data_IF_592487053520
#
_entry.id   IF_592487053520
#
_cell.length_a   1.000
_cell.length_b   1.000
_cell.length_c   1.000
_cell.angle_alpha   90.00
_cell.angle_beta   90.00
_cell.angle_gamma   90.00
#
_symmetry.space_group_name_H-M   'P 1'
#
loop_
_entity.id
_entity.type
_entity.pdbx_description
1 polymer ?
#
# COMPACT_ATOMS: atom_id res chain seq x y z
N UNK A 1 -12.10 -19.25 -0.91
CA UNK A 1 -11.62 -18.27 -1.49
C UNK A 1 -9.94 -18.21 -0.24
N UNK A 2 -8.81 -18.29 -1.33
CA UNK A 2 -7.86 -18.64 -0.40
C UNK A 2 -6.84 -17.02 -0.71
N UNK A 3 -6.82 -16.33 0.07
CA UNK A 3 -5.91 -15.08 -0.17
C UNK A 3 -4.15 -15.19 0.22
N UNK A 4 -3.72 -14.86 -0.55
CA UNK A 4 -2.54 -14.23 -0.91
C UNK A 4 -1.53 -13.96 0.55
N UNK A 5 -0.44 -14.16 0.38
CA UNK A 5 0.78 -14.35 2.14
C UNK A 5 0.31 -14.69 3.11
N UNK A 6 1.31 -14.10 3.96
CA UNK A 6 1.12 -14.85 5.55
C UNK A 6 -0.66 -14.09 6.25
N UNK A 7 -1.12 -15.35 6.82
CA UNK A 7 -2.70 -15.23 7.02
C UNK A 7 -2.59 -15.06 8.56
N UNK A 8 -3.59 -14.97 9.18
CA UNK A 8 -3.78 -14.94 10.89
C UNK A 8 -4.59 -16.42 10.75
N UNK A 9 -4.26 -16.88 12.07
CA UNK A 9 -3.90 -18.32 12.42
C UNK A 9 -5.87 -18.51 12.76
N UNK A 10 -6.40 -17.61 12.07
CA UNK A 10 -8.15 -17.91 12.55
C UNK A 10 -8.66 -18.41 10.64
N UNK A 11 -8.17 -17.16 9.43
CA UNK A 11 -8.23 -17.99 8.54
C UNK A 11 -8.61 -18.77 7.78
N UNK A 12 -6.95 -19.63 7.95
CA UNK A 12 -7.76 -21.13 7.73
C UNK A 12 -8.75 -22.11 7.91
N UNK A 13 -9.50 -21.78 9.43
CA UNK A 13 -10.63 -21.93 9.77
C UNK A 13 -11.72 -21.26 9.30
N UNK A 14 -11.67 -20.37 8.99
CA UNK A 14 -12.70 -19.74 8.01
C UNK A 14 -12.78 -19.40 6.90
N UNK A 15 -11.88 -20.11 6.15
CA UNK A 15 -11.67 -19.92 4.43
C UNK A 15 -12.20 -22.12 4.69
N UNK A 16 -11.98 -22.83 5.04
CA UNK A 16 -12.07 -23.73 5.70
C UNK A 16 -14.29 -24.08 5.58
N UNK A 17 -14.57 -23.26 6.65
CA UNK A 17 -15.99 -22.88 6.33
C UNK A 17 -16.68 -22.42 5.46
N UNK A 18 -16.13 -21.15 4.80
CA UNK A 18 -16.66 -20.67 4.07
C UNK A 18 -16.95 -21.64 2.27
N UNK A 19 -15.87 -22.26 2.16
CA UNK A 19 -15.65 -23.14 0.92
C UNK A 19 -17.34 -24.56 1.30
N UNK A 20 -17.62 -23.98 2.27
CA UNK A 20 -18.49 -25.30 2.67
C UNK A 20 -20.16 -25.17 2.58
N UNK A 21 -19.94 -23.46 2.73
CA UNK A 21 -21.66 -23.02 2.58
C UNK A 21 -22.68 -23.34 0.75
N UNK A 22 -21.46 -22.36 0.14
CA UNK A 22 -22.04 -22.88 -1.56
C UNK A 22 -22.95 -23.89 -1.51
N UNK A 23 -22.26 -25.52 -1.20
CA UNK A 23 -22.64 -26.35 -1.77
C UNK A 23 -24.35 -26.63 -0.51
N UNK A 24 -24.28 -26.09 0.75
CA UNK A 24 -25.49 -26.22 1.45
C UNK A 24 -26.29 -25.13 0.86
N UNK A 25 -25.84 -23.87 0.49
CA UNK A 25 -27.15 -23.36 -0.02
C UNK A 25 -27.54 -23.66 -1.36
N UNK A 26 -27.30 -24.23 -2.24
CA UNK A 26 -27.34 -25.19 -3.36
C UNK A 26 -28.05 -26.21 -3.00
N UNK A 27 -27.99 -26.66 -1.92
CA UNK A 27 -28.44 -28.36 -1.65
C UNK A 27 -30.11 -28.29 -1.80
N UNK A 28 -30.51 -29.34 -2.83
CA UNK A 28 -32.00 -29.51 -2.82
C UNK A 28 -32.16 -28.75 -4.31
N UNK A 29 -31.60 -27.59 -5.26
CA UNK A 29 -31.19 -26.93 -6.33
C UNK A 29 -30.75 -27.62 -7.52
N UNK A 30 -31.50 -27.98 -8.19
CA UNK A 30 -30.52 -28.43 -9.48
C UNK A 30 -30.05 -27.34 -10.66
N UNK A 31 -28.84 -27.66 -10.96
CA UNK A 31 -28.29 -27.51 -11.97
C UNK A 31 -29.03 -26.74 -12.66
N UNK A 32 -28.64 -25.57 -13.80
CA UNK A 32 -29.45 -25.45 -14.90
C UNK A 32 -28.79 -25.64 -16.18
N UNK A 33 -27.83 -26.41 -16.02
CA UNK A 33 -27.43 -26.83 -17.50
C UNK A 33 -26.08 -28.00 -17.24
N UNK A 34 -25.48 -28.80 -18.86
CA UNK A 34 -24.14 -29.26 -17.92
C UNK A 34 -23.18 -28.43 -17.95
N UNK A 35 -22.09 -29.24 -17.01
CA UNK A 35 -20.66 -28.57 -16.66
C UNK A 35 -20.32 -27.63 -17.30
N UNK A 36 -20.08 -26.74 -17.34
CA UNK A 36 -19.13 -26.02 -18.72
C UNK A 36 -17.42 -26.42 -18.28
N UNK A 37 -17.07 -26.67 -19.28
CA UNK A 37 -15.42 -27.14 -18.74
C UNK A 37 -14.71 -26.30 -19.63
N UNK A 38 -13.26 -25.69 -19.16
CA UNK A 38 -13.06 -24.77 -19.98
C UNK A 38 -11.24 -24.99 -20.00
N UNK A 39 -10.68 -25.21 -20.91
CA UNK A 39 -9.21 -25.58 -20.94
C UNK A 39 -8.16 -24.15 -20.01
N UNK A 40 -8.63 -23.26 -20.43
CA UNK A 40 -8.03 -21.83 -19.43
C UNK A 40 -9.05 -21.10 -20.22
N UNK A 41 -8.74 -19.99 -19.03
CA UNK A 41 -9.51 -18.19 -19.37
C UNK A 41 -8.70 -17.08 -18.59
N UNK A 42 -8.66 -16.29 -19.71
CA UNK A 42 -7.86 -14.84 -19.53
C UNK A 42 -9.10 -14.09 -18.69
N UNK A 43 -10.41 -14.47 -18.95
CA UNK A 43 -11.23 -13.60 -18.59
C UNK A 43 -12.26 -14.19 -18.02
N UNK A 44 -13.22 -14.77 -17.76
CA UNK A 44 -14.15 -15.79 -17.14
C UNK A 44 -15.62 -15.03 -16.92
N UNK A 45 -15.30 -13.55 -16.17
CA UNK A 45 -16.32 -12.93 -16.29
C UNK A 45 -17.21 -12.05 -17.77
N UNK A 46 -16.29 -12.21 -18.16
CA UNK A 46 -16.58 -12.08 -19.81
C UNK A 46 -16.76 -12.76 -20.68
N UNK A 47 -16.83 -13.95 -20.11
CA UNK A 47 -17.20 -15.33 -21.15
C UNK A 47 -18.62 -16.27 -20.57
N UNK A 48 -18.81 -15.48 -19.32
CA UNK A 48 -20.34 -16.12 -18.71
C UNK A 48 -21.29 -15.29 -18.50
N UNK A 49 -22.53 -15.92 -18.90
CA UNK A 49 -24.09 -15.33 -18.84
C UNK A 49 -24.40 -14.58 -17.36
N UNK A 50 -24.27 -13.59 -17.53
CA UNK A 50 -24.80 -12.54 -16.07
C UNK A 50 -25.87 -12.89 -15.33
N UNK A 51 -26.65 -14.03 -15.89
CA UNK A 51 -27.81 -14.50 -15.68
C UNK A 51 -27.33 -15.49 -15.00
N UNK A 52 -26.28 -16.19 -14.95
CA UNK A 52 -25.75 -17.74 -14.08
C UNK A 52 -24.67 -17.40 -12.97
N UNK A 53 -24.74 -18.38 -11.90
CA UNK A 53 -23.82 -18.42 -11.47
C UNK A 53 -23.29 -20.09 -11.06
N UNK A 54 -22.00 -20.36 -10.66
CA UNK A 54 -21.42 -20.97 -11.19
C UNK A 54 -20.44 -21.61 -9.50
N UNK A 55 -20.40 -22.98 -9.77
CA UNK A 55 -19.89 -23.54 -8.27
C UNK A 55 -18.30 -24.42 -9.50
N UNK A 56 -17.18 -23.99 -8.50
CA UNK A 56 -16.21 -24.76 -9.16
C UNK A 56 -15.79 -25.95 -8.68
N UNK A 57 -16.21 -27.13 -9.58
CA UNK A 57 -16.42 -28.46 -9.54
C UNK A 57 -14.93 -29.16 -9.35
N UNK A 58 -14.11 -28.54 -10.53
CA UNK A 58 -12.31 -28.68 -10.08
C UNK A 58 -11.73 -27.59 -10.90
N UNK A 59 -10.47 -27.67 -10.52
CA UNK A 59 -9.89 -25.88 -10.95
C UNK A 59 -9.31 -25.07 -9.91
N UNK A 60 -8.89 -24.20 -10.31
CA UNK A 60 -8.31 -23.15 -9.46
C UNK A 60 -8.68 -21.72 -10.64
N UNK A 61 -9.34 -20.85 -9.92
CA UNK A 61 -8.84 -19.26 -10.53
C UNK A 61 -8.48 -18.36 -9.83
N UNK A 62 -7.90 -17.34 -10.09
CA UNK A 62 -7.02 -16.65 -9.90
C UNK A 62 -7.86 -14.83 -10.30
N UNK A 63 -8.14 -14.58 -8.76
CA UNK A 63 -8.73 -12.90 -9.01
C UNK A 63 -7.81 -11.79 -9.00
N UNK A 64 -7.78 -11.00 -9.88
CA UNK A 64 -7.20 -9.87 -9.88
C UNK A 64 -8.24 -8.81 -10.07
N UNK A 65 -7.42 -7.74 -9.70
CA UNK A 65 -7.88 -5.93 -9.77
C UNK A 65 -6.73 -5.02 -9.95
N UNK A 66 -6.65 -4.58 -11.49
CA UNK A 66 -5.83 -3.77 -11.62
C UNK A 66 -4.58 -4.67 -11.61
N UNK A 67 -4.92 -5.76 -12.65
CA UNK A 67 -3.70 -6.92 -12.19
C UNK A 67 -2.99 -7.18 -11.42
N UNK A 68 -3.21 -7.14 -10.40
CA UNK A 68 -2.81 -7.44 -9.37
C UNK A 68 -3.81 -8.92 -8.68
N UNK A 69 -2.80 -9.91 -8.35
CA UNK A 69 -3.72 -10.85 -7.66
C UNK A 69 -3.83 -10.57 -6.41
N UNK A 70 -5.13 -10.71 -5.99
CA UNK A 70 -6.12 -10.61 -4.45
C UNK A 70 -6.34 -12.10 -4.08
N UNK A 71 -7.16 -12.79 -4.56
CA UNK A 71 -7.12 -13.87 -3.73
C UNK A 71 -7.44 -15.03 -5.24
N UNK A 72 -7.20 -16.38 -4.69
CA UNK A 72 -7.87 -17.54 -5.57
C UNK A 72 -9.16 -18.22 -5.30
N UNK A 73 -10.17 -18.66 -6.12
CA UNK A 73 -10.97 -19.74 -5.80
C UNK A 73 -11.09 -21.28 -6.41
N UNK A 74 -11.18 -21.46 -5.66
CA UNK A 74 -11.04 -23.31 -5.96
C UNK A 74 -12.89 -23.96 -5.85
N UNK A 75 -12.33 -25.18 -5.61
CA UNK A 75 -13.51 -25.95 -5.65
C UNK A 75 -14.47 -26.03 -4.77
N UNK A 76 -15.37 -25.94 -4.76
CA UNK A 76 -16.37 -25.60 -4.49
C UNK A 76 -17.04 -24.04 -3.88
N UNK A 77 -16.43 -22.90 -4.43
CA UNK A 77 -16.61 -21.91 -4.22
C UNK A 77 -17.26 -21.40 -5.25
N UNK A 78 -18.34 -20.32 -4.77
CA UNK A 78 -19.49 -19.66 -5.79
C UNK A 78 -18.75 -18.45 -6.66
N UNK A 79 -18.99 -18.58 -7.83
CA UNK A 79 -18.55 -17.75 -8.88
C UNK A 79 -19.56 -16.71 -9.33
N UNK A 80 -19.66 -15.57 -10.20
CA UNK A 80 -20.71 -14.92 -11.13
C UNK A 80 -21.43 -14.03 -9.46
N UNK A 81 -21.33 -13.92 -8.71
CA UNK A 81 -22.15 -13.20 -7.74
C UNK A 81 -22.11 -11.88 -7.91
N UNK A 82 -20.75 -11.25 -8.59
CA UNK A 82 -20.62 -10.29 -8.86
C UNK A 82 -20.76 -9.25 -10.58
N UNK A 83 -21.17 -10.31 -11.05
CA UNK A 83 -21.64 -9.93 -12.25
C UNK A 83 -22.81 -8.83 -12.80
N UNK A 84 -23.39 -8.60 -11.56
CA UNK A 84 -24.79 -7.71 -11.42
C UNK A 84 -24.81 -7.04 -10.98
N UNK A 85 -24.47 -5.73 -11.72
CA UNK A 85 -24.48 -4.24 -11.46
C UNK A 85 -22.97 -3.62 -11.95
N UNK A 86 -23.20 -2.62 -11.50
CA UNK A 86 -22.02 -1.49 -11.75
C UNK A 86 -21.35 -1.40 -10.54
N UNK A 87 -20.35 -2.70 -10.82
CA UNK A 87 -19.14 -2.68 -9.96
C UNK A 87 -17.74 -3.02 -10.45
N UNK A 88 -17.32 -2.53 -9.58
CA UNK A 88 -15.20 -2.21 -10.24
C UNK A 88 -15.01 -3.67 -10.32
N UNK A 89 -14.01 -3.76 -11.94
CA UNK A 89 -14.39 -5.39 -12.52
C UNK A 89 -12.91 -5.73 -11.49
N UNK A 90 -12.95 -7.24 -11.93
CA UNK A 90 -12.39 -8.44 -10.98
C UNK A 90 -12.73 -9.30 -12.15
N UNK A 91 -11.23 -9.36 -12.17
CA UNK A 91 -11.21 -10.45 -14.13
C UNK A 91 -10.40 -11.65 -12.53
N UNK A 92 -11.00 -12.83 -13.43
CA UNK A 92 -11.07 -14.21 -12.79
C UNK A 92 -10.55 -15.34 -14.27
N UNK A 93 -9.15 -15.30 -13.86
CA UNK A 93 -8.39 -16.13 -14.83
C UNK A 93 -7.83 -17.78 -14.16
N UNK A 94 -7.97 -18.29 -15.27
CA UNK A 94 -6.67 -19.85 -15.39
C UNK A 94 -5.78 -20.30 -16.17
N UNK A 95 -4.67 -20.50 -16.06
CA UNK A 95 -4.44 -21.37 -17.03
C UNK A 95 -4.41 -22.66 -16.82
N UNK A 96 -4.88 -23.25 -15.91
CA UNK A 96 -5.35 -24.22 -15.74
C UNK A 96 -6.85 -25.26 -16.31
N UNK A 97 -7.22 -26.00 -16.33
CA UNK A 97 -8.44 -26.59 -16.98
C UNK A 97 -8.93 -26.36 -15.68
N UNK A 98 -10.55 -25.85 -16.08
CA UNK A 98 -12.01 -26.03 -15.01
C UNK A 98 -12.96 -26.50 -15.52
N UNK A 99 -13.51 -27.01 -14.42
CA UNK A 99 -15.30 -27.37 -14.19
C UNK A 99 -15.81 -26.38 -13.40
N UNK A 100 -17.22 -25.76 -14.36
CA UNK A 100 -17.82 -25.13 -13.34
C UNK A 100 -18.90 -25.34 -13.76
N UNK A 101 -20.17 -26.07 -12.62
CA UNK A 101 -21.65 -26.49 -12.68
C UNK A 101 -22.17 -24.82 -12.37
N UNK A 102 -23.55 -24.94 -13.89
CA UNK A 102 -24.12 -24.15 -13.82
C UNK A 102 -25.52 -23.73 -13.26
N UNK A 103 -25.82 -23.02 -13.13
CA UNK A 103 -26.68 -22.51 -11.63
C UNK A 103 -27.84 -20.96 -12.19
N UNK A 104 -29.20 -21.13 -12.15
CA UNK A 104 -30.13 -19.75 -12.79
C UNK A 104 -29.80 -18.98 -11.59
N UNK A 105 -29.46 -17.96 -11.48
CA UNK A 105 -29.17 -16.60 -10.85
C UNK A 105 -30.55 -16.56 -9.78
N UNK A 106 -31.80 -16.59 -10.61
CA UNK A 106 -32.66 -16.06 -10.15
C UNK A 106 -33.69 -17.32 -9.33
N UNK A 107 -33.38 -18.46 -9.57
CA UNK A 107 -33.33 -19.63 -9.12
C UNK A 107 -32.76 -19.91 -7.77
N UNK A 108 -31.25 -19.63 -8.12
CA UNK A 108 -30.48 -19.10 -6.69
C UNK A 108 -31.17 -18.69 -5.71
N UNK A 109 -31.74 -17.52 -6.01
CA UNK A 109 -31.91 -16.25 -5.00
C UNK A 109 -33.47 -16.69 -4.64
N UNK A 110 -34.10 -17.25 -5.22
CA UNK A 110 -35.59 -18.02 -4.85
C UNK A 110 -35.42 -18.52 -4.28
N UNK A 111 -34.41 -19.72 -4.16
CA UNK A 111 -34.15 -20.89 -3.28
C UNK A 111 -33.50 -20.68 -1.78
N UNK A 112 -32.44 -19.65 -1.98
CA UNK A 112 -32.04 -19.13 -1.03
C UNK A 112 -32.91 -18.09 0.10
N UNK A 113 -34.23 -17.29 -0.71
CA UNK A 113 -35.37 -16.65 0.48
C UNK A 113 -36.07 -17.94 0.37
N UNK A 114 -36.58 -18.80 0.12
CA UNK A 114 -37.51 -19.35 0.60
C UNK A 114 -37.12 -19.96 1.86
N UNK A 115 -36.27 -20.15 2.22
CA UNK A 115 -35.62 -20.83 3.37
C UNK A 115 -34.64 -20.11 4.44
N UNK A 116 -34.98 -19.47 5.85
CA UNK A 116 -34.53 -18.83 6.69
C UNK A 116 -32.99 -19.72 7.14
N UNK A 117 -32.47 -20.66 7.24
CA UNK A 117 -31.45 -21.52 7.56
C UNK A 117 -30.57 -20.83 6.22
N UNK A 118 -30.91 -20.93 4.77
CA UNK A 118 -30.11 -20.23 3.92
C UNK A 118 -29.57 -18.85 3.92
N UNK A 119 -30.82 -17.84 4.28
CA UNK A 119 -30.25 -16.65 4.43
C UNK A 119 -29.53 -16.64 4.67
N UNK A 120 -29.33 -17.33 6.32
CA UNK A 120 -28.58 -16.82 7.36
C UNK A 120 -26.91 -17.35 7.07
N UNK A 121 -26.83 -18.79 6.35
CA UNK A 121 -25.87 -18.85 5.67
C UNK A 121 -25.15 -18.15 4.66
N UNK A 122 -25.96 -17.73 3.82
CA UNK A 122 -25.68 -16.80 2.66
C UNK A 122 -25.33 -15.33 3.60
N UNK A 123 -25.84 -14.94 4.40
CA UNK A 123 -25.20 -13.58 4.96
C UNK A 123 -23.82 -14.13 5.84
N UNK A 124 -23.61 -15.30 6.51
CA UNK A 124 -22.30 -15.95 6.76
C UNK A 124 -21.13 -15.59 5.79
N UNK A 125 -21.60 -16.28 3.87
CA UNK A 125 -20.93 -16.53 3.45
C UNK A 125 -20.33 -14.83 3.11
N UNK A 126 -21.00 -13.96 3.02
CA UNK A 126 -20.74 -12.45 2.50
C UNK A 126 -19.82 -12.01 3.90
N UNK A 127 -20.11 -11.72 4.82
CA UNK A 127 -19.43 -11.69 6.31
C UNK A 127 -18.23 -11.97 6.11
N UNK A 128 -17.91 -13.64 6.18
CA UNK A 128 -16.86 -13.94 6.09
C UNK A 128 -15.78 -13.42 5.17
N UNK A 129 -16.08 -13.79 4.23
CA UNK A 129 -15.15 -12.94 2.63
C UNK A 129 -14.68 -11.08 3.04
N UNK A 130 -15.78 -11.05 3.20
CA UNK A 130 -15.47 -9.39 3.63
C UNK A 130 -14.56 -9.45 4.65
N UNK A 131 -14.47 -9.88 5.88
CA UNK A 131 -13.85 -10.29 6.77
C UNK A 131 -12.14 -10.77 6.69
N UNK A 132 -12.30 -11.03 5.44
CA UNK A 132 -11.00 -12.44 5.13
C UNK A 132 -10.03 -10.88 4.18
N UNK A 133 -10.99 -10.35 3.47
CA UNK A 133 -10.60 -9.01 2.78
C UNK A 133 -9.91 -7.98 3.15
N UNK A 134 -10.77 -7.65 4.68
CA UNK A 134 -10.72 -6.64 5.51
C UNK A 134 -9.28 -6.84 6.25
N UNK A 135 -8.89 -8.38 6.66
CA UNK A 135 -7.61 -8.37 6.65
C UNK A 135 -6.39 -8.41 5.68
N UNK A 136 -6.75 -8.90 4.48
CA UNK A 136 -5.92 -8.96 3.34
C UNK A 136 -5.45 -7.33 3.28
N UNK A 137 -6.39 -6.24 3.31
CA UNK A 137 -5.97 -5.13 3.25
C UNK A 137 -4.94 -4.56 4.03
N UNK A 138 -5.62 -4.36 5.57
CA UNK A 138 -4.51 -4.43 6.75
C UNK A 138 -2.98 -4.66 6.20
N UNK A 139 -2.69 -6.30 5.90
CA UNK A 139 -1.90 -6.59 6.17
C UNK A 139 -0.83 -5.28 4.17
N UNK A 140 -1.78 -5.53 3.64
CA UNK A 140 -1.16 -4.86 2.39
C UNK A 140 -0.83 -3.60 2.93
N UNK A 141 -1.46 -2.56 3.88
CA UNK A 141 -1.53 -1.05 4.13
C UNK A 141 -0.70 -1.10 4.93
N UNK A 142 0.40 -0.35 4.46
CA UNK A 142 1.92 0.41 5.19
C UNK A 142 1.08 0.75 6.81
N UNK A 143 1.69 0.62 8.08
CA UNK A 143 1.45 1.32 8.57
C UNK A 143 1.54 2.78 8.62
N UNK A 144 0.38 3.74 8.69
CA UNK A 144 0.64 5.08 8.62
C UNK A 144 1.21 5.64 10.00
N UNK A 145 2.19 6.02 9.57
CA UNK A 145 3.09 6.69 10.19
C UNK A 145 3.08 8.04 10.96
N UNK A 146 2.23 8.61 11.25
CA UNK A 146 1.35 9.98 12.11
C UNK A 146 2.82 10.40 12.65
N UNK A 147 3.51 11.19 12.44
CA UNK A 147 4.73 11.38 12.60
C UNK A 147 4.81 12.29 13.78
N UNK A 148 4.92 11.45 14.96
CA UNK A 148 4.96 12.91 16.52
C UNK A 148 5.80 13.79 15.80
N UNK A 149 5.38 14.57 15.12
CA UNK A 149 5.83 16.00 14.33
C UNK A 149 6.04 16.81 15.91
N UNK A 150 7.33 17.63 16.50
CA UNK A 150 7.10 18.48 17.24
C UNK A 150 7.67 19.77 16.41
N UNK A 151 6.41 20.98 16.82
CA UNK A 151 7.19 22.11 16.21
C UNK A 151 8.31 22.87 17.40
N UNK A 152 9.44 23.30 16.62
CA UNK A 152 9.99 23.83 17.53
C UNK A 152 10.35 25.72 16.89
N UNK A 153 10.43 26.54 18.03
CA UNK A 153 10.83 27.59 17.75
C UNK A 153 12.08 28.11 17.78
N UNK A 154 12.75 28.66 17.22
CA UNK A 154 13.88 29.32 16.84
C UNK A 154 14.22 30.63 17.15
N UNK A 155 15.14 31.39 17.70
CA UNK A 155 15.35 32.63 17.48
C UNK A 155 16.19 32.89 16.70
N UNK A 156 16.46 34.06 15.97
CA UNK A 156 17.69 34.71 15.39
C UNK A 156 19.24 34.33 15.79
N UNK A 157 20.39 33.70 15.52
CA UNK A 157 20.75 32.62 16.22
C UNK A 157 21.49 31.97 17.20
N UNK A 158 20.53 31.40 17.29
CA UNK A 158 19.74 29.68 17.49
C UNK A 158 20.73 28.73 17.23
N UNK A 159 21.07 27.51 17.16
CA UNK A 159 21.81 26.49 16.67
C UNK A 159 20.43 25.22 16.96
N UNK A 160 19.79 24.66 15.88
CA UNK A 160 19.12 24.12 15.32
C UNK A 160 19.82 22.48 15.36
N UNK A 161 21.14 22.34 15.23
CA UNK A 161 22.18 21.59 14.56
C UNK A 161 23.08 22.02 14.96
N UNK A 162 24.00 20.89 16.34
CA UNK A 162 25.24 21.11 16.13
C UNK A 162 26.29 20.11 15.25
N UNK A 163 27.51 20.69 14.57
CA UNK A 163 28.19 19.72 13.95
C UNK A 163 29.08 18.41 15.09
N UNK A 164 29.30 17.63 14.79
CA UNK A 164 29.98 16.10 15.71
C UNK A 164 28.76 15.85 16.33
N UNK A 165 27.39 16.35 16.49
CA UNK A 165 26.47 15.12 17.34
C UNK A 165 26.22 14.43 16.49
N UNK A 166 25.46 13.24 17.10
CA UNK A 166 24.69 12.12 16.85
C UNK A 166 23.21 12.58 16.10
N UNK A 167 22.93 11.52 15.15
CA UNK A 167 22.02 12.27 14.37
C UNK A 167 20.93 11.32 14.56
N UNK A 168 19.78 11.97 15.64
CA UNK A 168 18.39 11.09 16.17
C UNK A 168 17.29 11.55 15.34
N UNK A 169 17.41 12.96 14.45
CA UNK A 169 16.16 13.90 14.17
C UNK A 169 16.81 14.52 12.68
N UNK A 170 15.49 14.44 12.10
CA UNK A 170 15.55 15.05 10.51
C UNK A 170 14.80 16.41 10.94
N UNK A 171 14.91 17.42 10.41
CA UNK A 171 14.28 18.96 10.06
C UNK A 171 13.94 19.66 9.26
N UNK A 172 12.86 19.76 8.74
CA UNK A 172 11.69 20.33 7.96
C UNK A 172 11.90 21.91 8.35
N UNK A 173 12.54 23.52 7.54
CA UNK A 173 12.02 24.33 8.00
C UNK A 173 10.55 24.98 6.94
N UNK A 174 9.74 25.33 8.39
CA UNK A 174 8.05 25.65 7.61
C UNK A 174 8.26 27.36 8.02
N UNK A 175 8.99 27.54 8.45
CA UNK A 175 9.14 29.49 8.13
C UNK A 175 10.23 30.11 8.67
N UNK A 176 10.72 30.61 8.22
CA UNK A 176 12.07 31.80 8.48
C UNK A 176 13.39 31.33 7.73
N UNK A 177 14.11 31.66 8.14
CA UNK A 177 15.84 31.48 6.95
C UNK A 177 16.84 30.64 8.29
N UNK A 178 17.59 29.38 7.51
CA UNK A 178 18.65 29.59 8.78
C UNK A 178 19.89 29.20 7.46
N UNK A 179 21.61 28.73 8.44
CA UNK A 179 22.85 28.90 7.58
C UNK A 179 23.37 27.74 8.05
N UNK A 180 23.71 27.32 7.22
CA UNK A 180 24.48 25.73 7.69
C UNK A 180 26.22 26.08 7.74
N UNK A 181 26.64 25.97 8.72
CA UNK A 181 28.47 26.40 8.95
C UNK A 181 28.99 25.05 9.25
N UNK A 182 30.56 25.32 8.46
CA UNK A 182 31.16 24.11 9.02
C UNK A 182 32.57 24.40 9.45
N UNK A 183 32.91 24.31 10.71
CA UNK A 183 34.32 24.79 11.37
C UNK A 183 34.46 26.33 11.53
N UNK A 184 33.31 26.85 11.39
CA UNK A 184 32.83 28.18 11.75
C UNK A 184 33.03 29.40 10.54
N UNK A 185 33.25 28.28 8.97
CA UNK A 185 32.55 28.65 7.65
C UNK A 185 31.00 28.99 7.37
N UNK A 186 30.82 29.37 6.79
CA UNK A 186 29.38 29.40 6.30
C UNK A 186 29.44 28.59 5.13
N UNK A 187 28.78 27.24 4.89
CA UNK A 187 28.83 26.61 3.86
C UNK A 187 27.62 26.50 2.97
N UNK A 188 26.59 26.88 3.49
CA UNK A 188 25.42 27.76 2.11
C UNK A 188 24.30 27.69 3.15
N UNK A 189 22.89 27.76 2.63
CA UNK A 189 21.58 28.24 3.26
C UNK A 189 20.69 27.10 3.39
N UNK A 190 20.17 27.28 3.99
CA UNK A 190 18.40 26.35 4.08
C UNK A 190 17.39 26.99 4.07
N UNK A 191 16.99 26.75 3.47
CA UNK A 191 15.50 27.28 3.02
C UNK A 191 13.76 27.05 3.47
N UNK A 192 12.91 27.82 3.38
CA UNK A 192 12.02 27.02 3.78
C UNK A 192 11.40 26.22 2.90
N UNK A 193 11.14 24.96 3.35
CA UNK A 193 10.42 23.87 2.85
C UNK A 193 11.56 22.33 2.60
N UNK A 194 12.98 23.19 2.91
CA UNK A 194 13.85 22.36 3.11
C UNK A 194 14.16 20.83 3.96
N UNK A 195 14.62 20.54 3.33
CA UNK A 195 14.65 18.81 4.65
C UNK A 195 15.97 19.36 4.63
N UNK A 196 16.52 19.01 6.19
CA UNK A 196 17.69 19.13 6.46
C UNK A 196 17.60 18.17 8.03
N UNK A 197 19.59 17.96 7.89
CA UNK A 197 20.16 16.87 8.94
C UNK A 197 19.26 15.66 8.32
N UNK A 198 19.36 15.45 7.51
CA UNK A 198 18.78 13.91 7.11
C UNK A 198 20.56 13.10 6.17
N UNK A 199 21.64 13.43 6.24
CA UNK A 199 22.20 13.28 5.50
C UNK A 199 23.13 11.72 6.48
N UNK A 200 23.22 13.04 8.06
CA UNK A 200 23.89 11.79 8.86
C UNK A 200 23.14 10.77 9.56
N UNK A 201 21.78 11.18 9.35
CA UNK A 201 20.63 9.66 9.81
C UNK A 201 21.21 8.63 8.77
N UNK A 202 21.31 8.85 6.78
CA UNK A 202 21.36 7.89 5.95
C UNK A 202 22.56 7.22 6.08
N UNK A 203 23.62 8.52 6.08
CA UNK A 203 25.23 7.60 6.47
C UNK A 203 25.75 7.11 8.22
N UNK A 204 24.86 7.25 8.58
CA UNK A 204 25.20 6.79 9.76
C UNK A 204 26.13 7.43 10.38
N UNK A 205 26.36 8.85 10.19
CA UNK A 205 27.39 9.48 10.29
C UNK A 205 27.24 10.74 11.40
N UNK A 206 27.79 11.67 11.80
CA UNK A 206 27.84 12.66 12.51
C UNK A 206 26.99 13.74 12.26
N UNK A 207 26.95 14.48 12.95
CA UNK A 207 26.57 15.76 11.88
C UNK A 207 27.66 16.34 11.17
N UNK A 208 27.55 16.96 10.06
CA UNK A 208 28.75 17.62 8.65
C UNK A 208 29.03 18.80 9.03
N UNK A 209 27.81 19.57 10.14
CA UNK A 209 27.48 21.23 10.09
C UNK A 209 27.03 21.55 10.93
N UNK A 210 26.90 22.81 11.53
CA UNK A 210 25.93 23.50 12.32
C UNK A 210 25.05 24.00 11.62
N UNK A 211 23.69 23.74 12.10
CA UNK A 211 22.82 24.77 11.54
C UNK A 211 22.00 25.78 12.38
N UNK A 212 22.32 27.66 12.07
CA UNK A 212 21.97 28.49 12.58
C UNK A 212 21.13 29.00 12.33
N UNK A 213 20.07 29.22 13.07
CA UNK A 213 18.95 30.24 12.58
C UNK A 213 19.73 31.94 12.11
N UNK A 214 18.74 32.23 10.98
CA UNK A 214 19.50 33.52 10.55
C UNK A 214 18.44 34.78 10.37
N UNK A 215 17.15 33.96 10.42
CA UNK A 215 16.14 34.78 10.69
C UNK A 215 15.35 33.66 11.85
N UNK A 216 14.05 34.40 12.73
CA UNK A 216 13.55 33.59 13.66
C UNK A 216 12.82 32.42 12.58
N UNK A 217 13.03 31.18 13.05
CA UNK A 217 12.65 30.06 12.73
C UNK A 217 11.10 29.07 13.43
N UNK A 218 10.71 28.78 12.58
CA UNK A 218 9.42 27.73 13.08
C UNK A 218 10.29 25.83 12.01
N UNK A 219 10.39 25.58 13.00
CA UNK A 219 11.37 23.98 12.63
C UNK A 219 9.97 22.96 12.59
N UNK A 220 10.08 21.98 12.05
CA UNK A 220 9.41 20.67 12.25
C UNK A 220 10.70 19.64 12.55
N UNK A 221 10.69 18.67 13.45
CA UNK A 221 11.47 17.69 14.29
C UNK A 221 10.65 16.40 13.94
N UNK A 222 11.08 15.55 13.02
CA UNK A 222 11.05 14.22 13.37
C UNK A 222 11.93 13.38 13.31
N UNK A 223 11.45 12.18 14.35
CA UNK A 223 12.78 11.25 14.85
C UNK A 223 13.21 10.21 13.76
N UNK A 224 14.24 10.20 13.65
CA UNK A 224 15.20 8.87 12.72
C UNK A 224 14.50 8.20 11.81
N UNK A 225 13.68 6.86 12.81
CA UNK A 225 12.32 5.70 13.01
C UNK A 225 11.60 6.75 12.06
N UNK A 226 10.82 7.63 11.91
CA UNK A 226 9.64 8.13 11.71
C UNK A 226 9.87 8.49 9.88
N UNK A 227 11.22 9.32 10.02
CA UNK A 227 11.60 9.67 8.94
C UNK A 227 12.02 8.20 8.17
N UNK A 228 12.86 7.32 8.13
CA UNK A 228 13.37 6.37 7.55
C UNK A 228 11.54 5.77 7.29
N UNK A 229 11.03 5.49 7.62
CA UNK A 229 9.99 4.80 7.71
C UNK A 229 8.74 5.89 6.67
N UNK A 230 8.62 7.12 6.86
CA UNK A 230 7.78 8.04 5.77
C UNK A 230 8.74 8.10 4.30
N UNK A 231 10.24 8.36 4.46
CA UNK A 231 10.88 7.55 3.24
C UNK A 231 10.29 6.39 2.14
N UNK A 232 10.16 5.35 3.16
CA UNK A 232 9.78 4.14 2.70
C UNK A 232 8.09 3.99 1.85
N UNK A 233 7.24 4.44 2.58
CA UNK A 233 6.21 4.84 2.42
C UNK A 233 5.60 5.65 1.86
N UNK A 234 5.94 7.23 1.58
CA UNK A 234 6.04 7.91 0.92
C UNK A 234 6.83 8.21 -0.36
N UNK A 235 7.00 7.94 -1.31
CA UNK A 235 8.10 7.90 -2.04
C UNK A 235 8.59 9.91 -2.72
N UNK A 236 7.52 10.21 -2.44
CA UNK A 236 7.81 12.09 -3.12
C UNK A 236 8.54 12.53 -1.89
N UNK A 237 8.67 12.06 -0.92
CA UNK A 237 9.99 12.48 0.72
C UNK A 237 10.89 11.85 -0.19
N UNK A 238 11.28 11.02 -0.36
CA UNK A 238 12.84 10.40 -1.20
C UNK A 238 12.89 11.44 -2.17
N UNK A 239 11.50 11.57 -2.89
CA UNK A 239 12.25 12.63 -4.17
C UNK A 239 12.46 13.69 -4.37
N UNK A 240 12.15 14.62 -2.74
CA UNK A 240 12.23 16.05 -2.87
C UNK A 240 13.86 15.93 -2.00
N UNK A 241 14.08 15.20 -1.00
CA UNK A 241 15.11 15.04 -0.79
C UNK A 241 16.40 14.60 -2.18
N UNK A 242 15.89 14.09 -2.81
CA UNK A 242 17.08 13.77 -3.96
C UNK A 242 17.12 14.91 -4.74
N UNK A 243 15.75 15.60 -4.94
CA UNK A 243 16.03 17.20 -5.74
C UNK A 243 17.20 17.92 -5.44
N UNK A 244 16.64 17.85 -3.95
CA UNK A 244 17.58 19.41 -2.90
C UNK A 244 18.99 18.45 -2.75
N UNK A 245 19.01 17.54 -2.87
CA UNK A 245 20.82 17.03 -2.89
C UNK A 245 21.52 17.65 -4.26
N UNK A 246 20.97 17.26 -5.31
CA UNK A 246 21.03 17.27 -6.37
C UNK A 246 21.60 19.19 -6.86
N UNK A 247 20.49 20.01 -6.29
CA UNK A 247 20.73 21.06 -6.20
C UNK A 247 21.72 21.94 -5.47
N UNK A 248 22.00 21.22 -4.47
CA UNK A 248 23.30 21.57 -3.67
C UNK A 248 24.71 21.29 -4.19
N UNK A 249 24.88 20.17 -4.79
CA UNK A 249 25.50 19.57 -5.30
C UNK A 249 26.10 20.10 -6.87
N UNK A 250 25.04 20.61 -7.59
CA UNK A 250 25.36 21.91 -8.69
C UNK A 250 25.66 22.71 -7.86
N UNK A 251 25.33 23.65 -6.95
CA UNK A 251 25.63 24.65 -6.64
C UNK A 251 27.68 24.75 -5.57
N UNK A 252 27.97 23.70 -5.35
CA UNK A 252 28.64 23.83 -4.86
C UNK A 252 30.01 23.31 -6.26
N UNK A 253 29.64 22.62 -6.98
CA UNK A 253 30.29 22.37 -8.17
C UNK A 253 31.02 23.68 -8.88
N UNK A 254 29.35 24.28 -8.76
CA UNK A 254 29.69 25.84 -9.56
C UNK A 254 30.95 26.82 -8.64
N UNK A 255 30.56 27.23 -7.43
CA UNK A 255 31.61 27.27 -6.86
C UNK A 255 33.34 26.86 -7.02
N UNK A 256 33.46 25.51 -6.59
CA UNK A 256 34.54 24.77 -6.56
C UNK A 256 35.13 25.21 -8.32
N UNK A 257 34.30 25.49 -9.43
CA UNK A 257 34.75 25.97 -10.33
C UNK A 257 35.34 27.54 -10.47
N UNK A 258 34.66 28.21 -9.88
CA UNK A 258 35.02 29.55 -9.92
C UNK A 258 36.20 29.65 -9.23
N UNK A 259 36.82 28.84 -7.75
CA UNK A 259 38.06 28.88 -7.31
C UNK A 259 38.99 28.49 -8.52
N UNK A 260 38.94 27.59 -8.44
CA UNK A 260 39.84 26.81 -9.18
C UNK A 260 40.17 27.66 -10.65
N UNK A 261 39.34 28.34 -11.67
CA UNK A 261 39.53 29.73 -12.58
C UNK A 261 40.43 30.72 -11.93
N UNK A 262 40.27 30.84 -10.55
CA UNK A 262 41.04 31.92 -10.04
C UNK A 262 42.42 31.74 -9.44
N UNK A 263 43.02 30.32 -9.15
CA UNK A 263 44.14 30.21 -8.75
C UNK A 263 45.15 29.78 -9.97
N UNK A 264 44.02 30.08 -11.11
CA UNK A 264 45.37 29.92 -12.37
C UNK A 264 45.09 31.37 -13.14
N UNK A 265 45.49 32.27 -12.38
CA UNK A 265 45.45 33.48 -12.78
C UNK A 265 46.92 34.23 -11.67
#
# INVERSE_FOLDING_TARGET
MYLLGEQPAYADRLINRLQTIPCQLLEGLSPSGPNLELKHTDNLCAELPAQQLFIIETGLLHALIDDKALFYLQEGDLVGLRQSGDLPDCRYCSDEPISLIPYSRNAVFQHIHADEHRQELFTQYLIGHTALLGDALARLKQPEIRPATGFKHFAVGEELIHQGDEADNVFIIIEGHAEAVVDGQKVGDVQKDEIFGAMAVFTRERRSATVVASEPCTVMVIPKEQFLGLTQSNPRIAHSLIESMARRIDLLNKEVTHLRVNVAV
#
